data_IF_609083186772
#
_entry.id   IF_609083186772
#
_cell.length_a   1.000
_cell.length_b   1.000
_cell.length_c   1.000
_cell.angle_alpha   90.00
_cell.angle_beta   90.00
_cell.angle_gamma   90.00
#
_symmetry.space_group_name_H-M   'P 1'
#
loop_
_entity.id
_entity.type
_entity.pdbx_description
1 polymer ?
#
# COMPACT_ATOMS: atom_id res chain seq x y z
N UNK A 1 -7.80 -16.56 8.81
CA UNK A 1 -6.94 -17.22 7.39
C UNK A 1 -6.19 -16.31 6.64
N UNK A 2 -5.17 -16.75 6.86
CA UNK A 2 -4.64 -15.62 5.64
C UNK A 2 -4.55 -16.13 4.22
N UNK A 3 -5.39 -15.52 3.43
CA UNK A 3 -5.11 -15.70 1.91
C UNK A 3 -3.45 -15.31 1.27
N UNK A 4 -3.34 -16.54 0.72
CA UNK A 4 -1.95 -16.49 0.32
C UNK A 4 -2.76 -17.14 -1.25
N UNK A 5 -2.91 -15.89 -1.70
CA UNK A 5 -3.36 -15.95 -3.40
C UNK A 5 -2.36 -17.61 -3.91
N UNK A 6 -2.63 -18.34 -4.65
CA UNK A 6 -2.38 -19.24 -5.30
C UNK A 6 -1.37 -18.78 -6.35
N UNK A 7 -0.64 -18.76 -6.00
CA UNK A 7 0.69 -18.02 -7.41
C UNK A 7 0.35 -18.44 -8.49
N UNK A 8 0.18 -16.93 -9.34
CA UNK A 8 -0.07 -17.02 -10.58
C UNK A 8 0.96 -17.98 -11.56
N UNK A 9 0.59 -19.10 -11.95
CA UNK A 9 1.43 -20.01 -13.28
C UNK A 9 1.78 -18.37 -14.08
N UNK A 10 3.50 -18.75 -14.46
CA UNK A 10 4.11 -17.85 -15.10
C UNK A 10 2.90 -17.70 -16.54
N UNK A 11 2.10 -18.84 -17.08
CA UNK A 11 1.18 -18.75 -18.17
C UNK A 11 0.34 -17.83 -18.07
N UNK A 12 -0.53 -17.72 -16.96
CA UNK A 12 -1.55 -16.87 -16.25
C UNK A 12 -0.97 -15.75 -15.82
N UNK A 13 -0.04 -14.95 -15.89
CA UNK A 13 0.47 -14.10 -15.21
C UNK A 13 0.70 -13.31 -16.85
N UNK A 14 1.71 -14.01 -17.27
CA UNK A 14 1.86 -13.62 -19.12
C UNK A 14 0.40 -12.95 -19.53
N UNK A 15 -0.58 -13.71 -19.64
CA UNK A 15 -1.98 -13.94 -20.23
C UNK A 15 -2.68 -11.91 -19.74
N UNK A 16 -2.22 -12.45 -18.31
CA UNK A 16 -2.88 -10.98 -17.90
C UNK A 16 -2.11 -9.68 -18.19
N UNK A 17 -0.77 -9.89 -18.22
CA UNK A 17 -0.09 -8.87 -18.45
C UNK A 17 0.12 -8.54 -20.11
N UNK A 18 0.53 -9.63 -20.75
CA UNK A 18 0.22 -9.66 -22.17
C UNK A 18 -1.21 -9.92 -22.73
N UNK A 19 -2.30 -8.86 -22.84
CA UNK A 19 -3.53 -9.20 -23.23
C UNK A 19 -3.00 -9.09 -24.72
N UNK A 20 -2.79 -10.11 -25.59
CA UNK A 20 -3.21 -9.80 -27.02
C UNK A 20 -4.34 -9.66 -27.68
N UNK A 21 -4.80 -8.24 -27.89
CA UNK A 21 -5.91 -8.02 -28.43
C UNK A 21 -5.61 -8.39 -30.28
N UNK A 22 -5.97 -9.54 -30.61
CA UNK A 22 -5.94 -10.36 -32.28
C UNK A 22 -7.18 -9.34 -32.57
N UNK A 23 -7.56 -8.68 -32.83
CA UNK A 23 -8.16 -7.48 -33.53
C UNK A 23 -8.84 -9.01 -34.93
N UNK A 24 -10.01 -9.07 -34.89
CA UNK A 24 -10.48 -10.51 -35.36
C UNK A 24 -10.78 -10.02 -37.04
N UNK A 25 -10.00 -10.54 -37.72
CA UNK A 25 -10.46 -11.06 -38.89
C UNK A 25 -9.94 -12.35 -39.74
N UNK A 26 -10.78 -13.39 -40.40
CA UNK A 26 -10.80 -13.85 -41.23
C UNK A 26 -10.39 -16.06 -40.51
N UNK A 27 -10.94 -16.44 -41.23
CA UNK A 27 -10.88 -18.04 -41.13
C UNK A 27 -9.84 -18.85 -42.26
N UNK A 28 -8.60 -19.50 -41.26
CA UNK A 28 -8.06 -19.98 -41.47
C UNK A 28 -7.16 -20.65 -41.01
N UNK A 29 -7.33 -22.07 -40.64
CA UNK A 29 -6.22 -23.39 -40.63
C UNK A 29 -5.91 -22.91 -39.36
N UNK A 30 -5.93 -23.96 -38.24
CA UNK A 30 -5.02 -24.38 -37.42
C UNK A 30 -3.95 -24.98 -37.44
N UNK A 31 -2.84 -24.52 -38.43
CA UNK A 31 -1.12 -25.21 -38.18
C UNK A 31 -0.56 -24.27 -36.73
N UNK A 32 -0.20 -25.12 -35.73
CA UNK A 32 0.60 -25.11 -35.00
C UNK A 32 1.96 -25.47 -35.90
N UNK A 33 3.38 -24.53 -36.37
CA UNK A 33 4.62 -25.04 -36.49
C UNK A 33 4.87 -25.87 -35.27
N UNK A 34 5.18 -27.23 -35.42
CA UNK A 34 6.33 -28.23 -34.72
C UNK A 34 7.10 -27.74 -35.85
N UNK A 35 8.63 -27.12 -35.39
CA UNK A 35 9.69 -27.71 -36.20
C UNK A 35 10.72 -26.76 -35.19
N UNK A 36 11.42 -27.45 -34.26
CA UNK A 36 12.55 -26.88 -34.02
C UNK A 36 13.90 -26.89 -35.54
N UNK A 37 14.27 -25.82 -35.57
CA UNK A 37 15.39 -25.65 -36.29
C UNK A 37 16.28 -24.59 -35.96
N UNK A 38 17.02 -24.60 -35.69
CA UNK A 38 18.29 -23.44 -35.47
C UNK A 38 18.21 -22.49 -36.60
N UNK A 39 17.88 -21.42 -35.87
CA UNK A 39 17.91 -19.64 -36.75
C UNK A 39 17.50 -18.94 -35.21
N UNK A 40 18.41 -17.76 -34.69
CA UNK A 40 18.11 -16.77 -33.94
C UNK A 40 16.76 -16.32 -34.72
N UNK A 41 15.52 -16.43 -34.34
CA UNK A 41 14.45 -15.83 -34.74
C UNK A 41 14.19 -14.46 -33.46
N UNK A 42 14.80 -13.19 -33.36
CA UNK A 42 14.65 -12.15 -33.03
C UNK A 42 13.24 -12.20 -32.74
N UNK A 43 12.23 -12.66 -31.43
CA UNK A 43 11.17 -12.56 -31.36
C UNK A 43 10.80 -10.89 -31.00
N UNK A 44 10.15 -10.23 -32.03
CA UNK A 44 9.88 -8.58 -31.67
C UNK A 44 9.44 -8.45 -30.10
N UNK A 45 10.11 -7.69 -29.38
CA UNK A 45 10.40 -7.11 -28.34
C UNK A 45 8.98 -6.16 -28.28
N UNK A 46 8.21 -6.00 -29.23
CA UNK A 46 7.09 -4.78 -28.97
C UNK A 46 5.59 -4.94 -28.71
N UNK A 47 5.52 -6.16 -28.16
CA UNK A 47 3.93 -5.86 -27.25
C UNK A 47 4.04 -6.28 -25.79
N UNK A 48 4.59 -4.95 -24.90
CA UNK A 48 4.93 -4.93 -23.66
C UNK A 48 3.74 -4.27 -23.53
N UNK A 49 3.04 -4.60 -22.36
CA UNK A 49 1.88 -3.00 -22.25
C UNK A 49 2.07 -2.10 -21.50
N UNK A 50 1.11 -1.23 -22.18
CA UNK A 50 1.47 0.22 -21.69
C UNK A 50 1.72 0.34 -19.95
N UNK A 51 3.05 0.60 -19.21
CA UNK A 51 2.98 0.18 -18.18
C UNK A 51 2.68 2.30 -17.75
N UNK A 52 1.65 1.93 -17.02
CA UNK A 52 0.95 3.34 -16.22
C UNK A 52 2.43 4.12 -15.29
N UNK A 53 2.63 4.52 -14.59
CA UNK A 53 3.53 5.10 -14.01
C UNK A 53 2.88 5.84 -12.67
N UNK A 54 2.92 5.99 -11.56
CA UNK A 54 1.50 6.49 -10.71
C UNK A 54 2.88 6.99 -9.57
N UNK A 55 3.23 8.23 -9.17
CA UNK A 55 3.74 8.59 -8.62
C UNK A 55 2.98 9.31 -7.41
N UNK A 56 3.59 8.64 -6.01
CA UNK A 56 2.44 8.75 -5.06
C UNK A 56 3.58 9.82 -4.19
N UNK A 57 2.84 10.75 -3.43
CA UNK A 57 3.06 11.96 -2.61
C UNK A 57 3.32 11.35 -1.11
N UNK A 58 4.09 11.57 0.06
CA UNK A 58 3.94 11.37 1.45
C UNK A 58 2.70 12.02 2.09
N UNK A 59 1.59 11.42 2.84
CA UNK A 59 0.56 11.70 3.62
C UNK A 59 0.91 13.51 4.19
N UNK A 60 0.26 14.34 3.71
CA UNK A 60 0.06 15.62 3.90
C UNK A 60 -0.52 15.36 5.41
N UNK A 61 -0.65 16.86 6.03
CA UNK A 61 -1.27 17.13 7.85
C UNK A 61 -2.38 16.85 7.45
N UNK A 62 -3.08 17.29 6.56
CA UNK A 62 -4.94 17.68 6.34
C UNK A 62 -4.82 15.53 5.80
N UNK A 63 -4.10 14.75 5.11
CA UNK A 63 -4.70 13.98 5.11
C UNK A 63 -4.55 12.84 6.47
N UNK A 64 -3.38 13.33 7.16
CA UNK A 64 -3.22 12.63 7.90
C UNK A 64 -4.09 12.68 9.26
N UNK A 65 -4.21 14.00 9.33
CA UNK A 65 -5.48 14.60 10.67
C UNK A 65 -7.01 13.56 9.95
N UNK A 66 -6.71 13.42 8.54
CA UNK A 66 -8.34 13.05 8.01
C UNK A 66 -8.47 11.36 8.67
N UNK A 67 -7.14 10.77 8.34
CA UNK A 67 -7.41 9.72 8.62
C UNK A 67 -7.17 9.13 9.85
N UNK A 68 -6.43 10.25 11.09
CA UNK A 68 -6.70 9.74 12.28
C UNK A 68 -7.79 10.18 13.21
N UNK A 69 -8.46 11.31 12.45
CA UNK A 69 -10.18 11.50 13.00
C UNK A 69 -11.05 10.09 12.62
N UNK A 70 -10.59 9.48 11.32
CA UNK A 70 -11.33 8.70 10.83
C UNK A 70 -11.30 7.06 11.52
N UNK A 71 -9.85 7.22 11.84
CA UNK A 71 -9.38 5.77 13.07
C UNK A 71 -10.08 5.88 14.83
N UNK A 72 -9.90 7.48 14.94
CA UNK A 72 -10.25 7.42 16.55
C UNK A 72 -12.02 7.48 16.64
N UNK A 73 -12.80 8.16 15.21
CA UNK A 73 -14.13 8.34 15.02
C UNK A 73 -14.36 9.43 16.22
N UNK A 74 -13.25 10.43 16.16
CA UNK A 74 -13.36 11.80 17.21
C UNK A 74 -13.00 13.11 16.19
N UNK A 75 -13.82 14.47 15.91
CA UNK A 75 -13.75 15.44 15.53
C UNK A 75 -11.83 15.70 15.70
N UNK A 76 -11.36 16.43 14.35
CA UNK A 76 -10.48 16.73 13.82
C UNK A 76 -9.68 17.65 14.92
N UNK A 77 -10.38 18.93 15.33
CA UNK A 77 -9.66 19.80 16.64
C UNK A 77 -9.43 18.74 17.77
N UNK A 78 -9.95 17.98 17.96
CA UNK A 78 -9.62 16.78 19.50
C UNK A 78 -8.58 15.69 19.05
N UNK A 79 -8.34 15.54 17.48
CA UNK A 79 -7.13 14.53 17.33
C UNK A 79 -6.04 15.29 16.73
N UNK A 80 -5.92 16.75 16.76
CA UNK A 80 -4.88 17.72 15.72
C UNK A 80 -3.51 17.50 16.57
N UNK A 81 -3.81 17.40 17.55
CA UNK A 81 -2.28 17.00 18.48
C UNK A 81 -1.66 16.07 17.94
N UNK A 82 -2.11 14.89 18.36
CA UNK A 82 -1.68 13.23 17.75
C UNK A 82 -1.39 13.50 16.48
N UNK A 83 -2.07 13.78 15.64
CA UNK A 83 -1.95 14.04 14.24
C UNK A 83 -0.37 14.24 13.66
N UNK A 84 -0.55 15.95 14.55
CA UNK A 84 0.91 16.42 14.27
C UNK A 84 2.42 15.90 15.05
N UNK A 85 1.79 15.09 16.19
CA UNK A 85 3.05 14.13 16.42
C UNK A 85 3.65 12.81 15.41
N UNK A 86 2.30 12.18 15.09
CA UNK A 86 2.64 10.98 14.00
C UNK A 86 3.19 11.55 12.93
N UNK A 87 2.89 12.87 12.12
CA UNK A 87 3.42 13.57 11.05
C UNK A 87 4.82 13.44 11.20
N UNK A 88 5.29 14.31 12.21
CA UNK A 88 6.82 15.03 12.63
C UNK A 88 7.63 13.00 12.57
N UNK A 89 7.35 12.13 12.82
CA UNK A 89 7.60 11.30 13.24
C UNK A 89 7.77 10.79 11.90
N UNK A 90 6.79 10.39 11.17
CA UNK A 90 6.71 9.80 9.70
C UNK A 90 7.10 10.43 8.77
N UNK A 91 7.21 11.86 8.90
CA UNK A 91 7.01 12.38 7.66
C UNK A 91 6.17 12.03 6.67
N UNK A 92 5.09 11.57 6.97
CA UNK A 92 4.24 11.35 5.89
C UNK A 92 4.10 9.99 5.27
N UNK A 93 5.16 9.10 5.71
CA UNK A 93 5.12 8.03 5.00
C UNK A 93 4.19 7.05 5.44
N UNK A 94 3.26 6.85 4.53
CA UNK A 94 2.37 5.75 4.91
C UNK A 94 2.65 4.26 6.07
N UNK A 95 3.84 3.74 5.88
CA UNK A 95 4.02 2.37 6.07
C UNK A 95 4.77 2.71 7.85
N UNK A 96 5.31 4.24 8.14
CA UNK A 96 5.65 4.37 9.56
C UNK A 96 4.70 4.94 10.33
N UNK A 97 3.70 5.57 9.38
CA UNK A 97 2.40 6.03 10.12
C UNK A 97 1.46 4.68 10.71
N UNK A 98 1.54 3.89 9.95
CA UNK A 98 0.53 2.31 10.93
C UNK A 98 1.72 1.78 11.46
N UNK A 99 2.91 1.74 11.50
CA UNK A 99 3.65 1.06 12.89
C UNK A 99 3.70 1.79 13.57
N UNK A 100 3.35 2.82 13.59
CA UNK A 100 4.03 4.20 14.87
C UNK A 100 2.54 4.16 15.53
N UNK A 101 1.35 4.10 14.86
CA UNK A 101 0.05 3.68 15.40
C UNK A 101 -0.44 2.00 16.47
N UNK A 102 0.03 1.53 15.68
CA UNK A 102 0.36 -0.32 15.79
C UNK A 102 1.37 -0.21 17.21
N UNK A 103 1.92 0.62 17.25
CA UNK A 103 2.81 0.78 18.63
C UNK A 103 2.51 1.43 19.76
N UNK A 104 1.69 2.51 19.30
CA UNK A 104 1.04 3.28 20.37
C UNK A 104 -0.57 2.24 21.02
N UNK A 105 -0.99 2.03 20.02
CA UNK A 105 -1.96 1.18 20.79
C UNK A 105 -1.49 -0.06 21.33
N UNK A 106 -0.57 -1.09 21.10
CA UNK A 106 -0.10 -1.89 21.88
C UNK A 106 1.04 -1.13 23.60
N UNK A 107 1.48 -0.12 23.11
CA UNK A 107 1.58 0.52 24.81
C UNK A 107 1.16 1.10 25.21
N UNK A 108 -0.23 0.90 24.69
CA UNK A 108 -1.20 1.92 25.74
C UNK A 108 -1.33 3.41 25.62
N UNK A 109 -0.69 4.14 24.59
CA UNK A 109 -0.96 4.99 24.17
C UNK A 109 -2.08 6.07 23.44
N UNK A 110 -2.93 5.19 23.06
CA UNK A 110 -3.87 4.98 22.46
C UNK A 110 -4.95 3.73 23.05
N UNK A 111 -5.85 3.75 23.37
CA UNK A 111 -6.82 2.95 23.82
C UNK A 111 -8.13 2.55 23.64
N UNK A 112 -9.25 1.64 23.53
CA UNK A 112 -10.62 1.83 23.68
C UNK A 112 -10.74 1.65 24.76
N UNK A 113 -11.95 2.18 25.61
CA UNK A 113 -12.63 2.63 26.42
C UNK A 113 -13.83 2.20 26.43
N UNK A 114 -14.19 0.79 26.77
CA UNK A 114 -15.51 0.04 27.11
C UNK A 114 -16.93 1.16 27.90
N UNK A 115 -16.08 1.86 28.73
CA UNK A 115 -16.88 2.11 29.53
C UNK A 115 -17.82 3.62 28.80
N UNK A 116 -16.98 4.41 27.82
CA UNK A 116 -17.40 5.67 27.04
C UNK A 116 -17.93 4.99 25.99
N UNK A 117 -17.41 4.22 25.14
CA UNK A 117 -17.52 3.35 23.94
C UNK A 117 -16.46 4.33 22.86
N UNK A 118 -15.13 4.82 23.87
CA UNK A 118 -14.42 6.25 22.89
C UNK A 118 -13.06 5.21 23.02
N UNK A 119 -12.50 5.83 22.11
CA UNK A 119 -11.02 5.79 21.65
C UNK A 119 -10.50 7.20 22.38
N UNK A 120 -9.72 6.79 23.02
CA UNK A 120 -8.47 8.11 23.76
C UNK A 120 -6.90 7.56 23.46
N UNK A 121 -6.43 8.61 23.62
CA UNK A 121 -4.89 8.52 23.56
C UNK A 121 -4.66 9.69 24.48
N UNK A 122 -3.61 9.38 25.05
CA UNK A 122 -2.33 9.85 25.79
C UNK A 122 -1.02 10.55 24.78
N UNK A 123 -1.28 11.68 24.92
CA UNK A 123 0.27 12.39 24.68
C UNK A 123 1.52 12.18 25.40
N UNK A 124 1.34 12.22 26.98
CA UNK A 124 2.61 12.43 27.54
C UNK A 124 3.24 10.57 27.56
N UNK A 125 2.49 9.83 27.74
CA UNK A 125 2.50 8.31 27.17
C UNK A 125 3.57 8.44 26.24
N UNK A 126 2.48 8.99 25.07
CA UNK A 126 2.97 9.07 23.35
C UNK A 126 4.63 9.72 23.51
N UNK A 127 4.75 10.68 23.84
CA UNK A 127 6.07 11.35 24.06
C UNK A 127 7.07 10.73 24.87
N UNK A 128 6.85 9.86 26.10
CA UNK A 128 7.49 9.19 27.09
C UNK A 128 8.06 7.86 25.70
N UNK A 129 6.96 7.20 25.00
CA UNK A 129 7.63 5.78 24.08
C UNK A 129 8.16 6.63 22.82
N UNK A 130 7.85 7.70 21.96
CA UNK A 130 8.37 8.20 21.16
C UNK A 130 9.84 9.12 21.13
N UNK A 131 9.87 9.51 22.34
CA UNK A 131 11.32 10.51 22.54
C UNK A 131 12.29 10.33 21.71
N UNK A 132 12.69 11.66 21.19
CA UNK A 132 14.01 11.63 20.06
C UNK A 132 15.13 12.27 20.99
N UNK A 133 15.72 10.66 20.83
CA UNK A 133 16.99 9.96 21.64
C UNK A 133 17.44 11.24 20.39
N UNK A 134 18.10 12.45 20.79
CA UNK A 134 19.03 13.91 20.04
C UNK A 134 20.04 13.25 20.94
N UNK A 135 20.73 12.39 20.61
CA UNK A 135 22.44 12.44 20.55
C UNK A 135 23.09 13.88 19.77
N UNK A 136 23.54 14.99 20.63
CA UNK A 136 24.20 15.74 20.31
C UNK A 136 25.96 15.04 19.88
#
# INVERSE_FOLDING_TARGET
MTYRPEELSRDRMERIIYSSDVDGTDAGRMTYPTKCADGDAEVPRSNRPAVTRVTLSPLGEDDLLDYVSTLLSRPKDEVLPLALVIQSKTAGNPFYMREMLSACHRKKCIWYDYRDSQWHYDLDRLFAQFQASTRL
#
